data_IF_212267789908
#
_entry.id   IF_212267789908
#
_cell.length_a   1.000
_cell.length_b   1.000
_cell.length_c   1.000
_cell.angle_alpha   90.00
_cell.angle_beta   90.00
_cell.angle_gamma   90.00
#
_symmetry.space_group_name_H-M   'P 1'
#
loop_
_entity.id
_entity.type
_entity.pdbx_description
1 polymer ?
#
# COMPACT_ATOMS: atom_id res chain seq x y z
N UNK A 1 -30.55 59.10 31.72
CA UNK A 1 -29.63 58.22 30.66
C UNK A 1 -28.32 58.89 30.20
N UNK A 2 -27.31 57.72 30.16
CA UNK A 2 -25.91 58.13 30.17
C UNK A 2 -26.17 57.71 28.40
N UNK A 3 -25.64 58.65 27.88
CA UNK A 3 -25.99 58.92 26.02
C UNK A 3 -24.86 57.89 25.94
N UNK A 4 -24.39 56.94 24.54
CA UNK A 4 -23.82 56.50 24.30
C UNK A 4 -23.10 57.63 23.35
N UNK A 5 -22.12 58.43 22.92
CA UNK A 5 -21.41 58.94 22.77
C UNK A 5 -19.88 57.57 21.34
N UNK A 6 -20.21 58.48 20.18
CA UNK A 6 -19.03 58.30 19.06
C UNK A 6 -17.47 57.42 19.48
N UNK A 7 -17.22 57.76 20.70
CA UNK A 7 -16.15 57.14 21.39
C UNK A 7 -16.44 56.01 22.49
N UNK A 8 -17.65 56.14 22.85
CA UNK A 8 -18.22 54.56 23.03
C UNK A 8 -18.32 53.39 22.72
N UNK A 9 -19.14 53.73 21.37
CA UNK A 9 -19.26 53.12 19.92
C UNK A 9 -17.72 52.51 19.45
N UNK A 10 -16.98 53.38 19.14
CA UNK A 10 -15.03 53.10 18.74
C UNK A 10 -14.68 52.06 19.38
N UNK A 11 -14.60 52.29 21.04
CA UNK A 11 -14.40 51.35 22.14
C UNK A 11 -14.92 50.24 21.80
N UNK A 12 -16.54 50.11 21.80
CA UNK A 12 -17.06 48.91 21.78
C UNK A 12 -16.45 47.88 20.48
N UNK A 13 -16.51 49.05 19.40
CA UNK A 13 -16.48 48.17 18.40
C UNK A 13 -15.17 47.44 18.18
N UNK A 14 -14.05 47.98 18.59
CA UNK A 14 -12.82 48.21 18.88
C UNK A 14 -12.43 46.80 19.12
N UNK A 15 -12.96 46.64 20.63
CA UNK A 15 -13.16 45.63 21.44
C UNK A 15 -13.44 44.48 20.85
N UNK A 16 -14.70 44.21 20.07
CA UNK A 16 -15.39 43.47 19.58
C UNK A 16 -14.42 42.78 18.29
N UNK A 17 -13.45 43.53 17.14
CA UNK A 17 -13.12 43.47 16.72
C UNK A 17 -11.52 42.56 17.27
N UNK A 18 -11.05 43.24 18.46
CA UNK A 18 -9.55 42.52 18.87
C UNK A 18 -9.95 41.04 19.26
N UNK A 19 -11.37 41.01 20.12
CA UNK A 19 -11.50 39.60 20.47
C UNK A 19 -11.47 38.45 19.69
N UNK A 20 -12.59 38.81 18.49
CA UNK A 20 -12.66 37.93 17.15
C UNK A 20 -10.72 37.61 16.30
N UNK A 21 -10.28 38.43 16.04
CA UNK A 21 -8.83 38.63 15.94
C UNK A 21 -7.80 37.99 17.05
N UNK A 22 -7.92 37.93 18.16
CA UNK A 22 -7.57 36.77 19.37
C UNK A 22 -7.97 35.53 19.21
N UNK A 23 -8.56 35.57 19.19
CA UNK A 23 -9.65 33.77 19.02
C UNK A 23 -8.98 33.38 17.60
N UNK A 24 -9.32 34.06 16.64
CA UNK A 24 -8.50 33.81 15.11
C UNK A 24 -6.83 33.61 15.31
N UNK A 25 -6.28 34.10 15.83
CA UNK A 25 -4.93 34.23 16.05
C UNK A 25 -4.37 32.86 16.76
N UNK A 26 -4.98 32.79 17.56
CA UNK A 26 -5.29 31.10 19.08
C UNK A 26 -5.82 30.20 18.12
N UNK A 27 -7.07 30.08 16.95
CA UNK A 27 -7.42 29.08 16.87
C UNK A 27 -6.43 28.90 15.46
N UNK A 28 -5.73 29.69 14.66
CA UNK A 28 -4.27 29.40 13.73
C UNK A 28 -3.15 28.73 14.14
N UNK A 29 -3.00 29.41 15.46
CA UNK A 29 -1.57 28.96 16.49
C UNK A 29 -2.14 27.39 17.00
N UNK A 30 -3.03 27.52 17.14
CA UNK A 30 -3.35 25.63 18.10
C UNK A 30 -3.28 24.58 16.62
N UNK A 31 -3.94 25.44 15.32
CA UNK A 31 -4.15 24.70 13.92
C UNK A 31 -2.60 24.23 14.09
N UNK A 32 -1.68 25.25 13.64
CA UNK A 32 -0.30 24.85 13.52
C UNK A 32 0.63 24.35 14.39
N UNK A 33 0.22 24.25 15.72
CA UNK A 33 1.02 23.70 16.82
C UNK A 33 0.66 22.22 16.78
N UNK A 34 -0.83 21.79 16.70
CA UNK A 34 -1.18 20.65 16.33
C UNK A 34 -1.19 19.78 15.15
N UNK A 35 -0.86 20.45 14.16
CA UNK A 35 -0.41 19.85 13.11
C UNK A 35 0.83 19.36 12.97
N UNK A 36 0.46 17.73 13.00
CA UNK A 36 1.57 16.63 13.47
C UNK A 36 2.47 17.58 11.89
N UNK A 37 3.07 18.07 11.44
CA UNK A 37 3.51 18.55 10.07
C UNK A 37 3.34 17.62 9.16
N UNK A 38 3.05 17.80 8.18
CA UNK A 38 2.69 16.70 6.68
C UNK A 38 3.33 15.76 7.06
N UNK A 39 2.48 14.64 7.15
CA UNK A 39 2.56 12.95 7.00
C UNK A 39 2.75 12.29 5.62
N UNK A 40 4.46 12.74 5.75
CA UNK A 40 5.50 12.52 4.84
C UNK A 40 6.26 13.72 3.71
N UNK A 41 7.58 14.33 4.32
CA UNK A 41 7.74 15.28 3.11
C UNK A 41 8.18 13.94 2.11
N UNK A 42 7.95 12.71 1.88
CA UNK A 42 8.27 11.08 1.03
C UNK A 42 7.68 10.90 0.47
N UNK A 43 6.30 11.78 0.12
CA UNK A 43 5.06 10.85 -0.92
C UNK A 43 5.47 10.84 -1.99
N UNK A 44 6.43 12.07 -2.80
CA UNK A 44 7.15 12.57 -3.58
C UNK A 44 8.35 11.88 -4.65
N UNK A 45 8.67 11.42 -3.31
CA UNK A 45 10.32 10.54 -3.96
C UNK A 45 9.97 9.06 -3.49
N UNK A 46 9.04 8.62 -2.88
CA UNK A 46 8.42 7.65 -2.81
C UNK A 46 7.10 7.33 -4.37
N UNK A 47 6.52 8.38 -5.12
CA UNK A 47 6.13 7.92 -5.92
C UNK A 47 6.96 8.05 -7.39
N UNK A 48 8.10 8.44 -7.45
CA UNK A 48 9.07 8.35 -8.37
C UNK A 48 9.71 7.10 -8.24
N UNK A 49 10.43 6.87 -6.81
CA UNK A 49 10.76 5.01 -6.92
C UNK A 49 9.60 4.16 -7.71
N UNK A 50 8.26 4.78 -6.91
CA UNK A 50 7.29 3.68 -7.62
C UNK A 50 6.92 3.76 -9.13
N UNK A 51 7.27 4.95 -9.67
CA UNK A 51 7.28 4.55 -11.62
C UNK A 51 7.91 4.24 -11.70
N UNK A 52 9.34 4.47 -11.29
CA UNK A 52 10.82 3.90 -11.83
C UNK A 52 10.31 2.41 -11.89
N UNK A 53 10.23 1.66 -10.75
CA UNK A 53 10.30 0.53 -10.23
C UNK A 53 9.10 -0.41 -11.08
N UNK A 54 7.36 0.13 -11.54
CA UNK A 54 6.78 -0.31 -12.20
C UNK A 54 7.41 -0.60 -13.52
N UNK A 55 7.94 0.87 -14.28
CA UNK A 55 8.39 0.68 -15.44
C UNK A 55 9.21 -0.49 -15.57
N UNK A 56 10.08 -0.81 -14.68
CA UNK A 56 11.47 -1.73 -14.79
C UNK A 56 10.26 -3.25 -14.74
N UNK A 57 9.74 -3.13 -13.74
CA UNK A 57 9.00 -4.62 -13.65
C UNK A 57 8.04 -4.44 -15.11
N UNK A 58 7.77 -3.90 -15.64
CA UNK A 58 6.70 -3.66 -17.03
C UNK A 58 7.85 -4.06 -18.06
N UNK A 59 9.24 -3.68 -17.85
CA UNK A 59 9.86 -3.84 -18.73
C UNK A 59 10.52 -5.45 -18.58
N UNK A 60 10.54 -6.19 -17.91
CA UNK A 60 10.60 -7.50 -17.61
C UNK A 60 9.76 -8.40 -18.69
N UNK A 61 8.51 -7.72 -18.82
CA UNK A 61 7.31 -8.40 -19.24
C UNK A 61 6.77 -9.73 -18.80
N UNK A 62 7.27 -10.08 -17.10
CA UNK A 62 7.18 -11.42 -17.40
C UNK A 62 5.20 -11.34 -16.84
N UNK A 63 5.13 -12.78 -16.97
CA UNK A 63 3.64 -13.18 -16.69
C UNK A 63 4.07 -14.36 -15.24
N UNK A 64 3.13 -14.34 -14.31
CA UNK A 64 2.87 -14.58 -13.05
C UNK A 64 1.56 -15.36 -13.49
N UNK A 65 1.78 -17.18 -13.37
CA UNK A 65 0.54 -18.12 -13.14
C UNK A 65 0.23 -18.73 -11.98
N UNK A 66 -0.20 -18.50 -10.99
CA UNK A 66 -0.55 -18.97 -10.12
C UNK A 66 -1.94 -20.21 -10.26
N UNK A 67 -1.41 -21.62 -9.49
CA UNK A 67 -2.37 -22.71 -9.94
C UNK A 67 -2.38 -23.30 -8.31
N UNK A 68 -3.84 -23.55 -7.72
CA UNK A 68 -3.83 -24.22 -6.42
C UNK A 68 -4.37 -25.81 -7.06
N UNK A 69 -3.45 -26.92 -6.42
CA UNK A 69 -3.89 -27.91 -5.64
C UNK A 69 -4.73 -28.45 -4.70
N UNK A 70 -6.26 -28.29 -4.57
CA UNK A 70 -6.80 -28.54 -3.41
C UNK A 70 -6.91 -29.78 -2.31
N UNK A 71 -6.22 -30.88 -3.63
CA UNK A 71 -6.01 -32.15 -3.12
C UNK A 71 -4.88 -32.43 -2.55
N UNK A 72 -3.92 -31.87 -3.07
CA UNK A 72 -2.46 -31.73 -2.28
C UNK A 72 -1.77 -31.14 -2.04
N UNK A 73 -2.77 -29.56 -1.60
CA UNK A 73 -2.53 -28.68 -0.84
C UNK A 73 -1.60 -27.64 -1.50
N UNK A 74 -1.28 -27.94 -2.53
CA UNK A 74 -0.05 -26.79 -3.25
C UNK A 74 -0.32 -26.21 -3.89
N UNK A 75 0.06 -24.75 -3.49
CA UNK A 75 0.62 -23.51 -4.80
C UNK A 75 1.92 -23.81 -5.61
N UNK A 76 1.13 -23.64 -6.75
CA UNK A 76 2.48 -23.55 -7.99
C UNK A 76 2.67 -22.38 -8.79
N UNK A 77 3.90 -21.84 -8.80
CA UNK A 77 3.87 -20.55 -9.59
C UNK A 77 4.82 -20.56 -10.54
N UNK A 78 4.41 -20.33 -11.71
CA UNK A 78 4.90 -19.83 -13.14
C UNK A 78 5.42 -18.91 -13.51
N UNK A 79 6.54 -18.56 -13.30
CA UNK A 79 7.18 -17.01 -14.07
C UNK A 79 7.54 -17.32 -15.18
N UNK A 80 7.23 -16.59 -16.72
CA UNK A 80 7.35 -16.45 -17.83
C UNK A 80 7.95 -15.17 -18.07
N UNK A 81 8.78 -15.79 -19.23
CA UNK A 81 9.31 -14.26 -19.64
C UNK A 81 8.16 -13.91 -21.26
N UNK A 82 8.27 -13.04 -22.26
CA UNK A 82 7.81 -12.77 -23.17
C UNK A 82 7.31 -13.13 -24.10
N UNK A 83 8.53 -14.34 -24.33
CA UNK A 83 7.99 -15.06 -25.02
C UNK A 83 7.71 -16.20 -24.55
N UNK A 84 7.32 -16.71 -23.17
CA UNK A 84 6.41 -17.92 -22.73
C UNK A 84 7.36 -19.18 -22.14
N UNK A 85 9.21 -18.18 -21.61
CA UNK A 85 9.92 -19.22 -21.27
C UNK A 85 9.86 -19.16 -19.70
N UNK A 86 10.01 -20.17 -18.77
CA UNK A 86 10.08 -20.15 -17.35
C UNK A 86 11.77 -19.27 -17.13
N UNK A 87 10.87 -18.05 -16.53
CA UNK A 87 12.46 -17.51 -15.22
C UNK A 87 12.69 -18.01 -14.44
N UNK A 88 13.71 -17.23 -14.07
CA UNK A 88 13.94 -17.99 -12.42
C UNK A 88 14.06 -16.73 -12.31
N UNK A 89 13.67 -16.74 -10.65
CA UNK A 89 13.38 -15.46 -9.74
C UNK A 89 14.38 -15.91 -8.13
N UNK A 90 14.71 -14.93 -7.95
CA UNK A 90 15.45 -14.54 -6.63
C UNK A 90 14.85 -14.17 -5.88
N UNK A 91 14.64 -14.39 -4.53
CA UNK A 91 14.43 -13.53 -3.17
C UNK A 91 12.62 -14.01 -3.02
N UNK A 92 12.47 -15.20 -3.53
CA UNK A 92 10.53 -14.86 -3.85
C UNK A 92 9.81 -15.10 -2.56
N UNK A 93 8.86 -14.21 -2.63
CA UNK A 93 8.48 -14.09 -1.27
C UNK A 93 6.90 -13.97 -1.35
N UNK A 94 5.88 -14.82 -0.92
CA UNK A 94 5.00 -14.83 -0.98
C UNK A 94 3.80 -15.01 0.11
N UNK A 95 2.90 -13.65 0.12
CA UNK A 95 1.73 -14.06 1.54
C UNK A 95 0.15 -13.99 0.82
N UNK A 96 0.10 -15.30 1.09
CA UNK A 96 -1.27 -15.67 1.06
C UNK A 96 -2.16 -15.37 2.05
N UNK A 97 -3.80 -14.37 2.09
CA UNK A 97 -3.94 -14.17 3.40
C UNK A 97 -5.81 -14.10 2.64
N UNK A 98 -6.47 -13.32 3.39
CA UNK A 98 -7.48 -12.72 3.64
C UNK A 98 -7.73 -11.28 2.82
N UNK A 99 -8.61 -10.94 2.08
CA UNK A 99 -8.76 -9.47 2.00
C UNK A 99 -8.86 -8.54 3.06
N UNK A 100 -10.07 -8.87 3.88
CA UNK A 100 -10.34 -8.18 5.46
C UNK A 100 -9.43 -8.83 6.76
N UNK A 101 -8.43 -9.39 6.86
CA UNK A 101 -8.20 -10.50 7.99
C UNK A 101 -6.65 -10.98 8.11
N UNK A 102 -6.32 -10.77 8.52
CA UNK A 102 -4.77 -11.10 8.93
C UNK A 102 -4.83 -12.32 9.32
N UNK A 103 -5.92 -12.72 9.71
CA UNK A 103 -5.90 -14.00 11.24
C UNK A 103 -5.45 -15.57 10.37
N UNK A 104 -5.54 -15.41 8.86
CA UNK A 104 -5.25 -16.60 7.71
C UNK A 104 -3.91 -16.14 7.47
N UNK A 105 -3.06 -15.12 7.45
CA UNK A 105 -1.87 -15.09 6.69
C UNK A 105 -0.93 -15.88 6.63
N UNK A 106 -0.63 -16.69 5.95
CA UNK A 106 0.56 -17.95 5.87
C UNK A 106 1.85 -17.05 4.86
N UNK A 107 2.83 -17.50 4.70
CA UNK A 107 4.30 -17.49 4.00
C UNK A 107 4.57 -18.41 3.41
N UNK A 108 4.27 -19.63 2.39
CA UNK A 108 4.23 -20.53 2.10
C UNK A 108 6.06 -20.42 1.52
N UNK A 109 6.56 -21.62 1.86
CA UNK A 109 8.17 -21.34 1.23
C UNK A 109 8.07 -22.35 0.09
N UNK A 110 8.60 -21.98 -1.10
CA UNK A 110 8.65 -22.00 -2.59
C UNK A 110 9.97 -22.78 -2.67
N UNK A 111 9.62 -24.02 -3.63
CA UNK A 111 11.01 -24.75 -4.06
C UNK A 111 11.08 -25.00 -5.59
N UNK A 112 11.81 -24.59 -6.51
CA UNK A 112 11.63 -24.50 -7.97
C UNK A 112 12.10 -26.49 -8.63
N UNK A 113 10.91 -26.29 -9.11
CA UNK A 113 10.87 -27.97 -9.77
C UNK A 113 10.74 -27.88 -11.08
N UNK A 114 11.54 -28.42 -12.21
CA UNK A 114 11.32 -28.40 -13.42
C UNK A 114 10.96 -27.02 -14.22
N UNK A 115 11.14 -25.68 -13.46
CA UNK A 115 10.91 -24.61 -13.66
C UNK A 115 9.74 -23.84 -13.36
N UNK A 116 8.86 -24.97 -12.13
CA UNK A 116 7.95 -24.00 -11.56
C UNK A 116 8.24 -24.38 -9.82
N UNK A 117 7.06 -23.06 -9.92
CA UNK A 117 7.97 -23.30 -8.07
C UNK A 117 6.64 -23.51 -7.03
N UNK A 118 6.84 -24.71 -6.43
CA UNK A 118 5.68 -25.16 -5.73
C UNK A 118 5.87 -25.01 -4.39
N UNK A 119 4.86 -24.34 -3.61
CA UNK A 119 5.07 -24.45 -2.33
C UNK A 119 3.75 -24.97 -1.34
N UNK A 120 3.96 -26.07 -0.22
CA UNK A 120 2.87 -26.10 0.41
C UNK A 120 1.54 -25.09 1.47
N UNK A 121 0.85 -25.03 1.08
CA UNK A 121 -0.23 -23.94 0.95
C UNK A 121 -1.59 -23.92 1.72
N UNK A 122 -1.85 -24.75 2.89
CA UNK A 122 -3.20 -25.16 3.41
C UNK A 122 -4.23 -23.79 3.25
N UNK A 123 -4.47 -24.06 2.23
CA UNK A 123 -6.11 -22.67 2.00
C UNK A 123 -7.46 -23.42 1.71
N UNK A 124 -8.49 -23.11 2.92
CA UNK A 124 -9.70 -23.49 3.00
C UNK A 124 -10.30 -23.09 1.67
N UNK A 125 -11.93 -22.96 1.59
CA UNK A 125 -12.82 -22.69 0.48
C UNK A 125 -12.78 -21.24 1.00
N UNK A 126 -12.86 -20.68 -0.50
CA UNK A 126 -13.34 -19.08 -0.37
C UNK A 126 -12.22 -18.00 -1.27
N UNK A 127 -12.64 -17.35 -0.92
CA UNK A 127 -11.31 -16.40 -1.46
C UNK A 127 -10.51 -15.75 -0.34
N UNK A 128 -8.90 -15.87 -1.36
CA UNK A 128 -8.11 -15.37 -0.92
C UNK A 128 -7.53 -14.14 -1.59
N UNK A 129 -6.19 -13.66 -0.96
CA UNK A 129 -5.29 -12.24 -1.67
C UNK A 129 -4.06 -13.10 -1.40
N UNK A 130 -3.33 -13.01 -2.58
CA UNK A 130 -1.58 -13.14 -3.06
C UNK A 130 -0.82 -12.43 -3.28
N UNK A 131 0.20 -11.63 -2.54
CA UNK A 131 1.36 -10.80 -2.63
C UNK A 131 1.95 -11.93 -2.51
N UNK A 132 2.57 -11.57 -4.14
CA UNK A 132 3.94 -11.93 -4.48
C UNK A 132 4.98 -11.03 -4.82
N UNK A 133 6.26 -11.38 -3.97
CA UNK A 133 7.69 -10.39 -4.04
C UNK A 133 8.77 -11.16 -4.52
N UNK A 134 9.19 -10.99 -5.51
CA UNK A 134 10.47 -11.98 -6.25
C UNK A 134 11.27 -10.82 -6.80
N UNK A 135 12.49 -11.06 -6.94
CA UNK A 135 13.70 -9.86 -8.00
C UNK A 135 13.94 -11.29 -8.93
N UNK A 136 14.19 -10.07 -10.35
CA UNK A 136 14.73 -10.89 -11.50
C UNK A 136 16.68 -10.90 -10.89
N UNK A 137 17.08 -11.51 -12.37
CA UNK A 137 18.97 -12.07 -11.70
C UNK A 137 19.59 -10.37 -11.63
N UNK A 138 18.63 -10.08 -12.31
CA UNK A 138 19.21 -8.07 -12.55
C UNK A 138 19.13 -7.42 -11.80
N UNK A 139 18.01 -7.66 -10.83
CA UNK A 139 17.85 -7.18 -9.36
C UNK A 139 16.59 -6.45 -9.19
N UNK A 140 16.37 -6.20 -10.50
CA UNK A 140 14.23 -5.51 -10.99
C UNK A 140 14.08 -6.17 -9.80
N UNK A 141 12.66 -5.82 -8.95
CA UNK A 141 11.73 -5.85 -7.97
C UNK A 141 10.18 -6.31 -8.97
N UNK A 142 10.16 -7.55 -8.59
CA UNK A 142 8.56 -8.04 -9.58
C UNK A 142 7.85 -7.99 -8.17
N UNK A 143 6.54 -6.95 -8.29
CA UNK A 143 5.72 -7.30 -6.86
C UNK A 143 3.87 -7.30 -7.86
N UNK A 144 3.65 -8.49 -8.07
CA UNK A 144 2.17 -8.35 -8.03
C UNK A 144 0.99 -8.91 -6.98
N UNK A 145 -0.08 -8.69 -6.78
CA UNK A 145 -1.39 -9.26 -5.66
C UNK A 145 -2.18 -9.59 -6.84
N UNK A 146 -2.32 -10.82 -6.64
CA UNK A 146 -3.49 -11.70 -7.43
C UNK A 146 -4.43 -12.55 -6.57
N UNK A 147 -5.63 -12.45 -7.07
CA UNK A 147 -7.03 -12.91 -6.43
C UNK A 147 -7.20 -14.09 -6.29
N UNK A 148 -7.53 -14.86 -5.32
CA UNK A 148 -8.03 -16.83 -5.66
C UNK A 148 -8.45 -17.13 -5.03
N UNK A 149 -9.49 -17.93 -6.21
CA UNK A 149 -10.29 -18.54 -5.30
C UNK A 149 -10.21 -20.27 -5.11
N UNK A 150 -10.25 -20.55 -3.84
CA UNK A 150 -10.39 -21.97 -3.90
C UNK A 150 -12.38 -22.89 -3.58
N UNK A 151 -12.05 -23.81 -4.61
CA UNK A 151 -13.60 -24.21 -4.48
C UNK A 151 -13.55 -25.09 -4.18
N UNK A 152 -14.96 -25.80 -3.50
CA UNK A 152 -14.71 -27.03 -2.78
C UNK A 152 -15.25 -28.08 -3.38
#
# INVERSE_FOLDING_TARGET
MREITGRHVLVFTVSAFAVIIGVNVLMAWKAVSTFPGLEVKNSYVASQTFDAERTAQEALGWTLTPEYDATTREMRLVFADKAGLPVAVKDLSVLIGRTTSSADDIRPTFVREAGVYVGKAELGVGKWMMQVEARSEDGTLFHQRIDLAVKG
#
